data_IF_559412919397
#
_entry.id   IF_559412919397
#
_cell.length_a   1.000
_cell.length_b   1.000
_cell.length_c   1.000
_cell.angle_alpha   90.00
_cell.angle_beta   90.00
_cell.angle_gamma   90.00
#
_symmetry.space_group_name_H-M   'P 1'
#
loop_
_entity.id
_entity.type
_entity.pdbx_description
1 polymer ?
#
# COMPACT_ATOMS: atom_id res chain seq x y z
N UNK A 1 -12.93 14.41 -8.61
CA UNK A 1 -12.96 13.11 -9.31
C UNK A 1 -12.03 12.13 -8.29
N UNK A 2 -12.41 10.76 -8.26
CA UNK A 2 -11.54 9.79 -7.82
C UNK A 2 -10.81 9.45 -8.64
N UNK A 3 -9.66 9.34 -8.30
CA UNK A 3 -8.19 8.85 -8.96
C UNK A 3 -7.81 7.51 -7.93
N UNK A 4 -7.76 6.46 -8.95
CA UNK A 4 -6.78 5.14 -8.41
C UNK A 4 -5.72 4.81 -8.45
N UNK A 5 -5.35 4.12 -7.75
CA UNK A 5 -3.74 3.82 -8.13
C UNK A 5 -3.49 2.36 -8.48
N UNK A 6 -2.82 2.18 -9.56
CA UNK A 6 -3.12 0.31 -9.55
C UNK A 6 -1.43 0.24 -8.96
N UNK A 7 -1.74 -1.22 -7.96
CA UNK A 7 -1.03 -1.29 -6.61
C UNK A 7 -0.35 -2.35 -7.32
N UNK A 8 -0.81 -3.31 -8.42
CA UNK A 8 0.04 -4.69 -9.11
C UNK A 8 -1.15 -5.18 -9.19
N UNK A 9 -1.00 -6.29 -9.83
CA UNK A 9 -2.75 -7.21 -10.35
C UNK A 9 -3.55 -6.91 -10.76
N UNK A 10 -3.98 -5.31 -11.31
CA UNK A 10 -5.44 -4.75 -11.87
C UNK A 10 -5.65 -4.51 -10.39
N UNK A 11 -5.06 -4.34 -9.18
CA UNK A 11 -5.98 -4.58 -8.05
C UNK A 11 -5.49 -2.65 -7.91
N UNK A 12 -7.08 -1.51 -7.55
CA UNK A 12 -6.88 -0.34 -7.81
C UNK A 12 -7.15 0.30 -6.65
N UNK A 13 -6.47 1.22 -6.12
CA UNK A 13 -6.72 1.85 -5.02
C UNK A 13 -6.96 3.28 -4.99
N UNK A 14 -8.24 3.61 -3.82
CA UNK A 14 -8.43 4.92 -4.26
C UNK A 14 -7.08 5.90 -3.53
N UNK A 15 -6.88 7.07 -4.23
CA UNK A 15 -5.62 7.51 -3.63
C UNK A 15 -5.62 8.35 -2.53
N UNK A 16 -7.45 8.88 -2.49
CA UNK A 16 -7.83 9.61 -1.31
C UNK A 16 -8.10 9.19 -0.41
N UNK A 17 -7.91 7.24 -0.13
CA UNK A 17 -7.92 6.74 1.33
C UNK A 17 -6.34 6.10 1.57
N UNK A 18 -5.36 6.68 0.95
CA UNK A 18 -3.87 6.27 0.93
C UNK A 18 -3.75 7.33 2.05
N UNK A 19 -3.15 6.21 3.68
CA UNK A 19 -2.55 7.30 4.34
C UNK A 19 -1.01 7.20 4.40
N UNK A 20 -0.29 6.09 3.97
CA UNK A 20 1.49 6.56 3.86
C UNK A 20 1.52 4.93 2.87
N UNK A 21 2.55 5.03 1.92
CA UNK A 21 3.12 3.88 1.45
C UNK A 21 4.54 3.49 1.78
N UNK A 22 4.68 2.58 2.26
CA UNK A 22 6.03 2.10 3.31
C UNK A 22 7.00 1.41 2.07
N UNK A 23 8.28 1.44 1.99
CA UNK A 23 9.45 0.30 1.27
C UNK A 23 9.26 -0.48 2.52
N UNK A 24 10.00 -1.39 1.99
CA UNK A 24 10.86 -2.22 2.73
C UNK A 24 10.23 -3.52 3.00
N UNK A 25 10.88 -3.94 4.25
CA UNK A 25 10.82 -5.30 4.55
C UNK A 25 9.85 -5.63 5.72
N UNK A 26 9.39 -6.61 6.01
CA UNK A 26 7.69 -7.04 7.35
C UNK A 26 8.72 -6.31 8.61
N UNK A 27 10.04 -6.53 8.96
CA UNK A 27 10.29 -5.61 10.19
C UNK A 27 9.73 -4.41 9.99
N UNK A 28 10.09 -3.44 9.30
CA UNK A 28 10.32 -2.19 8.95
C UNK A 28 8.90 -1.47 8.94
N UNK A 29 8.28 -2.35 8.15
CA UNK A 29 6.38 -2.52 7.80
C UNK A 29 5.64 -2.94 9.28
N UNK A 30 6.21 -4.00 10.35
CA UNK A 30 5.65 -3.76 11.48
C UNK A 30 6.10 -2.84 12.53
N UNK A 31 7.10 -2.23 12.39
CA UNK A 31 7.03 -1.12 13.13
C UNK A 31 6.23 0.09 12.88
N UNK A 32 6.43 0.32 11.59
CA UNK A 32 5.12 1.53 10.75
C UNK A 32 3.86 1.28 11.35
N UNK A 33 3.52 -0.28 11.21
CA UNK A 33 2.19 -0.57 11.70
C UNK A 33 1.56 0.02 13.04
N UNK A 34 2.86 -0.29 13.74
CA UNK A 34 2.36 -0.29 15.34
C UNK A 34 2.61 1.39 15.74
N UNK A 35 3.36 2.24 14.94
CA UNK A 35 3.32 3.44 14.59
C UNK A 35 1.79 4.33 14.55
N UNK A 36 1.29 3.23 13.64
CA UNK A 36 0.22 3.89 12.98
C UNK A 36 -1.08 3.72 13.54
N UNK A 37 -0.99 2.86 14.43
CA UNK A 37 -2.38 1.77 14.94
C UNK A 37 -2.84 1.01 14.28
N UNK A 38 -1.77 0.42 13.43
CA UNK A 38 -1.91 -1.11 12.42
C UNK A 38 -1.95 -2.22 12.87
N UNK A 39 -1.82 -2.38 14.70
CA UNK A 39 -1.46 -3.61 15.06
C UNK A 39 -2.53 -4.07 15.50
N UNK A 40 -3.55 -4.22 15.31
CA UNK A 40 -4.84 -4.86 16.01
C UNK A 40 -4.82 -5.71 15.29
N UNK A 41 -5.73 -7.40 15.37
CA UNK A 41 -6.03 -8.47 15.12
C UNK A 41 -7.46 -7.76 13.90
N UNK A 42 -8.08 -6.81 14.29
CA UNK A 42 -9.10 -6.49 13.23
C UNK A 42 -8.48 -6.04 11.44
N UNK A 43 -7.19 -5.35 11.88
CA UNK A 43 -6.72 -5.35 10.29
C UNK A 43 -7.05 -6.35 9.65
N UNK A 44 -7.11 -5.49 8.16
CA UNK A 44 -7.64 -6.17 6.94
C UNK A 44 -6.34 -6.24 6.10
N UNK A 45 -6.08 -7.49 5.72
CA UNK A 45 -4.74 -6.91 4.96
C UNK A 45 -4.95 -7.57 3.83
N UNK A 46 -4.93 -6.59 2.41
CA UNK A 46 -4.97 -7.33 1.08
C UNK A 46 -3.29 -7.45 0.21
N UNK A 47 -3.05 -8.79 0.31
CA UNK A 47 -2.13 -9.18 -0.98
C UNK A 47 -2.11 -9.42 -2.07
N UNK A 48 -1.64 -8.09 -2.64
CA UNK A 48 -2.16 -8.04 -3.87
C UNK A 48 -0.31 -8.64 -4.94
N UNK A 49 0.30 -9.48 -3.98
CA UNK A 49 1.99 -10.05 -4.71
C UNK A 49 1.70 -10.93 -5.53
N UNK A 50 0.60 -11.42 -5.13
CA UNK A 50 0.38 -12.52 -6.13
C UNK A 50 2.01 -13.76 -5.98
N UNK A 51 2.73 -14.05 -5.38
CA UNK A 51 3.39 -15.00 -4.65
C UNK A 51 4.98 -13.96 -4.89
N UNK A 52 4.68 -12.68 -5.79
CA UNK A 52 5.90 -12.36 -5.21
C UNK A 52 6.70 -11.79 -4.54
N UNK A 53 8.01 -11.34 -4.21
CA UNK A 53 8.46 -10.53 -2.98
C UNK A 53 8.29 -9.38 -2.63
N UNK A 54 7.23 -9.06 -1.33
CA UNK A 54 6.62 -7.87 -1.05
C UNK A 54 7.48 -6.76 -1.13
N UNK A 55 7.55 -5.65 -1.50
CA UNK A 55 8.34 -4.34 -2.06
C UNK A 55 7.51 -3.26 -1.52
N UNK A 56 6.11 -3.03 -1.44
CA UNK A 56 6.01 -2.11 -0.97
C UNK A 56 4.68 -2.22 0.16
N UNK A 57 4.02 -1.29 1.19
CA UNK A 57 2.86 -1.34 2.18
C UNK A 57 2.12 -0.26 1.76
N UNK A 58 0.95 -0.14 1.38
CA UNK A 58 0.18 1.10 1.25
C UNK A 58 -1.07 0.85 2.42
N UNK A 59 -0.73 1.76 3.59
CA UNK A 59 -1.58 1.43 4.50
C UNK A 59 -2.81 2.64 4.17
N UNK A 60 -4.14 2.28 4.38
CA UNK A 60 -5.42 3.38 4.20
C UNK A 60 -5.80 3.59 5.13
N UNK A 61 -6.47 5.04 5.34
CA UNK A 61 -6.97 5.51 6.06
C UNK A 61 -8.38 4.69 6.95
N UNK A 62 -8.86 3.66 6.41
CA UNK A 62 -10.08 2.48 6.93
C UNK A 62 -9.40 1.61 7.88
N UNK A 63 -7.73 1.52 7.75
CA UNK A 63 -6.89 0.74 8.53
C UNK A 63 -6.57 -0.83 8.10
N UNK A 64 -7.38 -0.59 6.81
CA UNK A 64 -6.68 -1.78 6.25
C UNK A 64 -5.16 -1.37 5.59
N UNK A 65 -4.98 -2.81 4.73
CA UNK A 65 -3.45 -2.43 4.48
C UNK A 65 -3.44 -3.39 3.36
N UNK A 66 -2.36 -2.52 2.56
CA UNK A 66 -2.15 -3.63 0.92
C UNK A 66 -0.89 -3.58 0.38
N UNK A 67 -0.58 -4.92 0.54
CA UNK A 67 0.81 -5.68 0.30
C UNK A 67 0.85 -6.11 -1.09
N UNK A 68 2.56 -5.24 -1.74
CA UNK A 68 2.26 -5.03 -3.18
C UNK A 68 3.79 -5.62 -3.70
N UNK A 69 3.86 -6.20 -4.60
CA UNK A 69 5.37 -6.38 -5.29
C UNK A 69 5.89 -5.17 -6.04
N UNK A 70 5.01 -4.15 -5.95
CA UNK A 70 5.43 -3.16 -7.21
C UNK A 70 6.29 -1.98 -6.13
N UNK A 71 7.36 -1.66 -6.50
CA UNK A 71 8.00 -0.90 -5.75
C UNK A 71 7.50 0.83 -5.39
N UNK A 72 8.17 1.37 -4.09
CA UNK A 72 7.62 2.66 -4.03
C UNK A 72 7.82 3.85 -5.08
N UNK A 73 8.88 3.37 -5.54
CA UNK A 73 9.41 4.15 -6.54
C UNK A 73 8.48 3.88 -8.05
N UNK A 74 8.09 3.06 -8.36
CA UNK A 74 7.26 2.61 -9.25
C UNK A 74 5.62 3.44 -8.97
N UNK A 75 5.30 2.96 -7.93
CA UNK A 75 4.18 3.66 -7.07
C UNK A 75 4.18 4.75 -7.60
N UNK A 76 5.15 5.52 -6.86
CA UNK A 76 5.30 7.18 -7.18
C UNK A 76 4.94 7.35 -8.64
N UNK A 77 5.94 6.89 -9.21
CA UNK A 77 5.77 7.30 -11.05
C UNK A 77 4.36 6.75 -11.66
N UNK A 78 3.51 6.19 -10.67
CA UNK A 78 2.43 5.63 -11.05
C UNK A 78 1.34 7.18 -10.44
N UNK A 79 1.85 7.52 -9.67
CA UNK A 79 1.07 8.37 -8.81
C UNK A 79 0.80 9.70 -9.89
N UNK A 80 2.19 10.02 -10.35
CA UNK A 80 2.35 11.24 -10.91
C UNK A 80 1.49 11.29 -12.31
N UNK A 81 1.89 10.05 -13.06
CA UNK A 81 1.20 10.06 -14.42
C UNK A 81 -0.49 10.00 -14.23
N UNK A 82 -0.89 9.52 -13.06
CA UNK A 82 -2.52 9.41 -13.17
C UNK A 82 -3.10 11.27 -12.64
N UNK A 83 -1.80 11.27 -12.48
CA UNK A 83 -2.37 12.74 -11.43
C UNK A 83 -2.84 13.90 -12.79
N UNK A 84 -2.43 14.11 -13.93
CA UNK A 84 -2.33 14.78 -15.03
C UNK A 84 -3.43 14.96 -15.55
#
# INVERSE_FOLDING_TARGET
MAKFLNVGKGALVNIDKIRCIISGDADKVRKVMLKHGYDRSSVEVYDVTADAETRSVILLNDESIVVSSVSTSELNKRFHEDSE
#
